data_IF_346198244121
#
_entry.id   IF_346198244121
#
_cell.length_a   1.000
_cell.length_b   1.000
_cell.length_c   1.000
_cell.angle_alpha   90.00
_cell.angle_beta   90.00
_cell.angle_gamma   90.00
#
_symmetry.space_group_name_H-M   'P 1'
#
loop_
_entity.id
_entity.type
_entity.pdbx_description
1 polymer ?
#
# COMPACT_ATOMS: atom_id res chain seq x y z
N UNK A 1 2.76 -8.85 -17.73
CA UNK A 1 1.70 -8.30 -16.72
C UNK A 1 2.18 -6.67 -16.08
N UNK A 2 1.18 -5.71 -16.17
CA UNK A 2 2.08 -4.90 -15.61
C UNK A 2 1.41 -4.14 -14.26
N UNK A 3 2.25 -4.09 -13.32
CA UNK A 3 1.84 -4.26 -11.77
C UNK A 3 1.72 -2.79 -11.33
N UNK A 4 0.87 -2.25 -10.47
CA UNK A 4 1.42 -1.49 -9.58
C UNK A 4 0.74 -1.21 -8.49
N UNK A 5 1.84 -0.74 -7.38
CA UNK A 5 1.76 -0.55 -5.96
C UNK A 5 1.02 0.34 -5.23
N UNK A 6 0.02 0.15 -5.25
CA UNK A 6 -1.12 1.36 -4.81
C UNK A 6 -1.93 1.34 -3.29
N UNK A 7 -2.37 2.64 -2.88
CA UNK A 7 -3.50 2.28 -1.59
C UNK A 7 -4.58 1.90 -2.37
N UNK A 8 -5.53 0.73 -1.67
CA UNK A 8 -6.80 0.59 -1.88
C UNK A 8 -7.20 0.92 -0.65
N UNK A 9 -8.81 1.30 -0.34
CA UNK A 9 -9.64 1.96 1.03
C UNK A 9 -9.42 0.73 1.29
N UNK A 10 -9.81 0.48 1.97
CA UNK A 10 -9.97 -1.21 2.96
C UNK A 10 -11.15 -1.02 3.77
N UNK A 11 -11.54 0.11 4.19
CA UNK A 11 -12.73 0.17 5.06
C UNK A 11 -12.78 1.47 6.02
N UNK A 12 -14.31 1.75 6.19
CA UNK A 12 -14.58 2.83 7.42
C UNK A 12 -14.04 2.22 8.91
N UNK A 13 -13.35 3.10 9.36
CA UNK A 13 -12.74 2.82 11.26
C UNK A 13 -13.71 3.34 11.75
N UNK A 14 -14.48 4.92 11.22
CA UNK A 14 -15.90 5.71 11.83
C UNK A 14 -15.96 6.51 10.56
N UNK A 15 -17.16 7.51 11.74
CA UNK A 15 -17.98 7.78 10.59
C UNK A 15 -17.17 8.70 9.08
N UNK A 16 -16.06 9.15 9.00
CA UNK A 16 -15.50 9.92 8.28
C UNK A 16 -13.61 9.16 7.60
N UNK A 17 -13.49 8.26 8.82
CA UNK A 17 -12.38 8.01 8.49
C UNK A 17 -12.08 6.58 7.61
N UNK A 18 -11.36 6.46 6.82
CA UNK A 18 -10.49 5.24 6.33
C UNK A 18 -9.60 4.91 6.44
N UNK A 19 -9.54 3.66 6.86
CA UNK A 19 -8.15 2.79 6.36
C UNK A 19 -7.93 2.24 5.03
N UNK A 20 -6.45 1.77 5.00
CA UNK A 20 -5.76 1.70 3.39
C UNK A 20 -5.40 0.77 3.80
N UNK A 21 -5.17 -0.26 2.37
CA UNK A 21 -3.82 -1.32 1.94
C UNK A 21 -3.45 -1.10 1.29
N UNK A 22 -1.74 -1.32 1.25
CA UNK A 22 -0.88 -1.26 0.51
C UNK A 22 -1.19 -2.68 -0.49
N UNK A 23 -1.63 -2.35 -1.20
CA UNK A 23 -1.84 -3.81 -2.65
C UNK A 23 -1.04 -3.61 -3.77
N UNK A 24 -0.93 -4.91 -4.08
CA UNK A 24 -0.08 -5.16 -5.68
C UNK A 24 -1.13 -5.42 -6.50
N UNK A 25 -1.41 -4.42 -7.87
CA UNK A 25 -2.59 -5.02 -8.50
C UNK A 25 -1.67 -4.50 -9.67
N UNK A 26 -2.75 -5.80 -10.85
CA UNK A 26 -2.98 -5.68 -12.03
C UNK A 26 -3.24 -4.34 -12.58
N UNK A 27 -2.53 -3.46 -13.42
CA UNK A 27 -3.21 -2.01 -14.20
C UNK A 27 -4.24 -2.27 -14.92
N UNK A 28 -4.44 -3.17 -15.65
CA UNK A 28 -5.65 -3.82 -16.39
C UNK A 28 -6.94 -4.12 -15.85
N UNK A 29 -6.68 -4.61 -14.63
CA UNK A 29 -7.70 -5.50 -14.00
C UNK A 29 -8.06 -4.61 -12.25
N UNK A 30 -8.23 -3.27 -12.32
CA UNK A 30 -8.78 -2.60 -11.12
C UNK A 30 -10.46 -2.76 -10.83
N UNK A 31 -11.36 -3.54 -11.54
CA UNK A 31 -12.33 -4.09 -11.47
C UNK A 31 -12.58 -4.13 -9.72
N UNK A 32 -13.51 -3.76 -9.13
CA UNK A 32 -13.98 -4.56 -7.97
C UNK A 32 -13.11 -4.77 -6.93
N UNK A 33 -11.28 -4.13 -6.91
CA UNK A 33 -10.45 -3.26 -6.10
C UNK A 33 -9.81 -5.04 -5.72
N UNK A 34 -9.97 -5.92 -6.71
CA UNK A 34 -8.69 -6.61 -6.79
C UNK A 34 -7.78 -6.46 -6.84
N UNK A 35 -6.54 -7.38 -6.08
CA UNK A 35 -5.65 -7.49 -5.52
C UNK A 35 -4.50 -8.42 -6.22
N UNK A 36 -3.31 -8.24 -6.59
CA UNK A 36 -2.93 -9.47 -6.76
C UNK A 36 -1.87 -10.20 -5.07
N UNK A 37 -1.67 -8.90 -4.59
CA UNK A 37 -1.01 -9.03 -3.07
C UNK A 37 -0.79 -8.41 -2.02
N UNK A 38 -1.10 -8.40 -0.81
CA UNK A 38 -1.22 -7.27 0.17
C UNK A 38 0.03 -7.19 0.63
N UNK A 39 0.71 -6.05 0.35
CA UNK A 39 1.49 -5.61 1.14
C UNK A 39 1.55 -4.82 2.46
N UNK A 40 0.87 -4.45 2.49
CA UNK A 40 1.03 -3.51 4.05
C UNK A 40 -1.06 -2.48 4.22
N UNK A 41 -0.55 -2.37 5.06
CA UNK A 41 -1.55 -0.94 5.71
C UNK A 41 -1.04 -0.18 6.27
N UNK A 42 -2.00 1.21 6.03
CA UNK A 42 -2.17 2.54 6.67
C UNK A 42 -3.05 3.26 7.02
N UNK A 43 -3.06 3.57 8.26
CA UNK A 43 -4.19 4.35 9.01
C UNK A 43 -3.91 5.64 9.30
N UNK A 44 -3.94 6.39 8.61
CA UNK A 44 -3.70 7.91 9.35
C UNK A 44 -4.93 8.74 10.01
N UNK A 45 -5.84 7.95 10.65
CA UNK A 45 -6.69 8.49 11.37
C UNK A 45 -5.98 8.52 12.90
N UNK A 46 -4.96 7.42 12.85
CA UNK A 46 -4.27 6.80 14.27
C UNK A 46 -3.21 8.11 14.54
N UNK A 47 -2.78 8.27 15.57
CA UNK A 47 -1.39 9.58 15.87
C UNK A 47 -0.69 8.77 16.44
N UNK A 48 0.67 8.43 16.11
CA UNK A 48 0.85 8.78 14.70
C UNK A 48 0.59 7.81 14.00
N UNK A 49 0.05 8.47 12.52
CA UNK A 49 -0.43 7.53 11.35
C UNK A 49 0.12 6.01 11.72
N UNK A 50 -0.71 5.11 12.14
CA UNK A 50 -0.92 3.25 11.65
C UNK A 50 -0.09 3.29 10.36
N UNK A 51 1.67 2.83 9.82
CA UNK A 51 2.06 2.40 8.76
C UNK A 51 2.96 0.83 8.81
N UNK A 52 2.41 0.39 8.47
CA UNK A 52 3.38 -0.96 8.48
C UNK A 52 3.66 -1.66 6.74
N UNK A 53 4.23 -2.42 6.54
CA UNK A 53 4.63 -2.44 5.05
C UNK A 53 5.72 -3.94 5.45
N UNK A 54 5.01 -4.67 4.37
CA UNK A 54 5.90 -5.66 4.33
C UNK A 54 7.52 -5.75 3.22
N UNK A 55 8.50 -5.19 3.49
CA UNK A 55 9.46 -4.62 2.69
C UNK A 55 9.80 -5.84 1.81
N UNK A 56 10.26 -7.15 2.42
CA UNK A 56 10.17 -8.52 1.80
C UNK A 56 9.38 -8.43 0.60
N UNK A 57 7.91 -8.24 0.59
CA UNK A 57 7.07 -8.46 -0.09
C UNK A 57 7.31 -7.31 -1.27
N UNK A 58 7.51 -6.12 -1.31
CA UNK A 58 7.60 -4.79 -1.76
C UNK A 58 9.20 -5.23 -2.64
N UNK A 59 10.10 -5.82 -2.18
CA UNK A 59 11.12 -5.60 -2.81
C UNK A 59 11.17 -6.82 -3.78
N UNK A 60 10.25 -7.97 -3.48
CA UNK A 60 10.03 -8.71 -5.10
C UNK A 60 9.29 -8.55 -5.79
N UNK A 61 8.19 -7.65 -5.77
CA UNK A 61 7.03 -7.07 -6.54
C UNK A 61 8.46 -6.35 -7.87
N UNK A 62 8.93 -5.32 -6.89
CA UNK A 62 9.88 -4.12 -7.54
C UNK A 62 10.87 -4.89 -8.25
N UNK A 63 11.31 -6.06 -7.98
CA UNK A 63 12.51 -6.63 -8.61
C UNK A 63 11.80 -7.33 -9.66
N UNK A 64 10.58 -7.36 -9.64
CA UNK A 64 9.79 -8.02 -11.14
C UNK A 64 9.27 -7.35 -11.93
N UNK A 65 9.13 -5.49 -11.38
CA UNK A 65 8.84 -4.41 -12.61
C UNK A 65 7.69 -3.87 -12.02
N UNK A 66 7.28 -4.42 -10.64
CA UNK A 66 6.04 -3.41 -10.59
C UNK A 66 6.48 -1.94 -9.64
N UNK A 67 5.95 -1.20 -10.19
CA UNK A 67 5.45 0.25 -10.26
C UNK A 67 4.99 0.89 -9.20
N UNK A 68 5.45 1.58 -7.75
CA UNK A 68 5.10 2.32 -6.95
C UNK A 68 4.16 3.32 -7.65
N UNK A 69 3.08 3.93 -6.97
CA UNK A 69 2.69 5.02 -7.25
C UNK A 69 3.20 6.24 -6.25
N UNK A 70 3.19 7.10 -6.36
CA UNK A 70 3.72 8.72 -5.49
C UNK A 70 3.55 8.36 -4.01
N UNK A 71 2.38 8.11 -3.93
CA UNK A 71 2.00 8.09 -2.39
C UNK A 71 2.18 7.05 -2.04
N UNK A 72 2.53 5.54 -2.50
CA UNK A 72 3.05 4.80 -1.65
C UNK A 72 4.25 4.82 -1.71
N UNK A 73 5.21 5.12 -2.80
CA UNK A 73 6.79 5.98 -2.55
C UNK A 73 6.98 6.38 -1.53
N UNK A 74 6.09 7.75 -1.38
CA UNK A 74 5.87 8.26 0.05
C UNK A 74 6.17 7.62 1.63
N UNK A 75 5.22 6.98 1.79
CA UNK A 75 4.47 5.70 2.40
C UNK A 75 5.80 5.16 3.07
N UNK A 76 6.55 4.25 1.58
CA UNK A 76 7.63 3.25 1.83
C UNK A 76 9.13 4.64 2.67
N UNK A 77 8.99 5.50 1.74
CA UNK A 77 10.04 5.86 2.82
C UNK A 77 10.36 6.38 4.00
N UNK A 78 8.80 7.07 4.52
CA UNK A 78 8.73 6.83 6.09
C UNK A 78 8.57 6.06 6.64
N UNK A 79 8.12 4.82 6.09
CA UNK A 79 8.46 3.01 6.68
C UNK A 79 9.92 3.38 7.08
N UNK A 80 10.60 3.24 6.44
CA UNK A 80 11.90 3.16 6.21
C UNK A 80 12.97 3.88 7.72
N UNK A 81 12.31 5.41 7.22
CA UNK A 81 12.55 6.44 8.18
C UNK A 81 12.54 5.74 9.74
N UNK A 82 11.16 5.37 10.01
CA UNK A 82 10.59 4.56 11.34
C UNK A 82 11.50 3.52 11.87
N UNK A 83 11.59 2.79 10.80
CA UNK A 83 12.31 1.44 11.65
C UNK A 83 14.21 1.62 11.85
N UNK A 84 14.56 2.93 12.05
CA UNK A 84 15.97 3.30 12.21
C UNK A 84 16.39 2.69 14.12
#
# INVERSE_FOLDING_TARGET
MEVRIRLQKAGKTSNKRYNYRVVAMSRTDSRQGRHLDLLGYYDPAKKPAALNINLEKLQKWIKNGAQMSDTVGSLVKEFKRRQK
#
